data_IF_018420168648
#
_entry.id   IF_018420168648
#
_cell.length_a   1.000
_cell.length_b   1.000
_cell.length_c   1.000
_cell.angle_alpha   90.00
_cell.angle_beta   90.00
_cell.angle_gamma   90.00
#
_symmetry.space_group_name_H-M   'P 1'
#
loop_
_entity.id
_entity.type
_entity.pdbx_description
1 polymer ?
#
# COMPACT_ATOMS: atom_id res chain seq x y z
N UNK A 1 20.63 -12.33 -43.28
CA UNK A 1 19.87 -12.48 -42.30
C UNK A 1 19.11 -12.43 -42.43
N UNK A 2 17.90 -13.77 -42.09
CA UNK A 2 16.45 -13.57 -42.34
C UNK A 2 15.36 -12.46 -41.78
N UNK A 3 14.70 -12.19 -42.59
CA UNK A 3 13.78 -11.06 -42.43
C UNK A 3 12.06 -11.52 -42.60
N UNK A 4 11.08 -10.85 -42.05
CA UNK A 4 9.99 -11.00 -41.79
C UNK A 4 9.63 -10.46 -42.42
N UNK A 5 8.56 -10.55 -43.65
CA UNK A 5 7.97 -9.64 -44.34
C UNK A 5 6.56 -9.57 -44.58
N UNK A 6 5.72 -8.15 -44.64
CA UNK A 6 4.20 -7.93 -44.40
C UNK A 6 3.73 -7.81 -46.22
N UNK A 7 3.31 -8.46 -46.53
CA UNK A 7 2.81 -8.18 -47.87
C UNK A 7 1.31 -8.67 -48.09
N UNK A 8 0.52 -7.85 -48.94
CA UNK A 8 -1.02 -7.79 -49.06
C UNK A 8 -1.61 -8.41 -47.88
N UNK A 9 -1.49 -7.72 -46.66
CA UNK A 9 -2.12 -8.59 -45.14
C UNK A 9 -1.47 -9.05 -44.58
N UNK A 10 -0.64 -10.57 -45.21
CA UNK A 10 -0.11 -11.89 -44.29
C UNK A 10 1.14 -11.62 -44.36
N UNK A 11 1.73 -12.05 -43.47
CA UNK A 11 3.20 -12.67 -42.94
C UNK A 11 3.24 -13.89 -43.54
N UNK A 12 4.05 -14.03 -44.63
CA UNK A 12 4.13 -15.67 -45.61
C UNK A 12 5.49 -16.19 -44.66
N UNK A 13 6.33 -15.24 -43.51
CA UNK A 13 7.25 -15.91 -42.89
C UNK A 13 8.54 -15.34 -43.14
N UNK A 14 9.98 -15.89 -42.69
CA UNK A 14 11.24 -15.65 -42.61
C UNK A 14 12.01 -15.96 -43.53
N UNK A 15 12.45 -15.13 -44.64
CA UNK A 15 13.00 -15.06 -45.76
C UNK A 15 14.58 -14.48 -45.81
N UNK A 16 15.22 -15.05 -46.34
CA UNK A 16 16.93 -14.21 -46.83
C UNK A 16 16.53 -13.17 -47.86
N UNK A 17 17.45 -12.06 -47.60
CA UNK A 17 17.22 -10.62 -48.46
C UNK A 17 17.30 -11.13 -50.29
N UNK A 18 17.75 -12.23 -50.58
CA UNK A 18 17.97 -12.49 -51.92
C UNK A 18 16.44 -13.31 -52.35
N UNK A 19 15.74 -13.80 -51.50
CA UNK A 19 14.41 -14.92 -51.82
C UNK A 19 13.12 -13.23 -51.48
N UNK A 20 13.77 -12.33 -51.26
CA UNK A 20 12.73 -11.79 -50.98
C UNK A 20 12.72 -10.50 -52.50
N UNK A 21 13.56 -11.07 -53.45
CA UNK A 21 13.89 -9.70 -54.13
C UNK A 21 13.54 -10.81 -55.63
N UNK A 22 13.24 -11.79 -55.17
CA UNK A 22 12.20 -12.48 -56.41
C UNK A 22 10.63 -12.42 -55.78
N UNK A 23 10.15 -12.08 -54.83
CA UNK A 23 8.60 -11.88 -54.53
C UNK A 23 8.02 -10.84 -55.33
N UNK A 24 7.11 -11.00 -55.65
CA UNK A 24 6.23 -10.43 -56.98
C UNK A 24 5.44 -8.81 -56.19
N UNK A 25 5.72 -8.25 -56.72
CA UNK A 25 5.51 -6.76 -56.05
C UNK A 25 6.05 -6.31 -54.57
N UNK A 26 7.37 -7.29 -54.44
CA UNK A 26 8.37 -6.36 -53.13
C UNK A 26 9.15 -5.26 -53.81
N UNK A 27 9.02 -4.34 -52.97
CA UNK A 27 9.89 -3.01 -53.35
C UNK A 27 10.59 -2.59 -52.00
N UNK A 28 11.28 -1.60 -52.22
CA UNK A 28 12.13 -0.83 -50.74
C UNK A 28 11.37 -0.08 -50.19
N UNK A 29 9.67 -0.09 -50.59
CA UNK A 29 8.68 0.58 -49.55
C UNK A 29 8.10 -0.41 -48.69
N UNK A 30 8.10 -2.00 -49.19
CA UNK A 30 7.60 -3.05 -48.48
C UNK A 30 8.06 -2.88 -46.77
N UNK A 31 7.32 -3.45 -45.57
CA UNK A 31 7.83 -3.82 -44.43
C UNK A 31 8.43 -4.79 -43.94
N UNK A 32 9.40 -4.77 -43.90
CA UNK A 32 10.38 -5.70 -43.08
C UNK A 32 10.41 -5.53 -41.49
N UNK A 33 11.10 -6.83 -40.79
CA UNK A 33 11.56 -6.83 -39.58
C UNK A 33 12.33 -8.38 -39.81
N UNK A 34 13.51 -7.73 -38.87
CA UNK A 34 14.67 -8.62 -38.82
C UNK A 34 14.05 -10.05 -38.32
N UNK A 35 14.45 -10.99 -38.13
CA UNK A 35 14.52 -12.65 -37.20
C UNK A 35 14.86 -12.53 -36.09
N UNK A 36 15.89 -11.80 -35.87
CA UNK A 36 16.49 -12.07 -34.70
C UNK A 36 16.11 -10.85 -33.46
N UNK A 37 15.71 -10.33 -33.50
CA UNK A 37 14.76 -9.16 -32.53
C UNK A 37 14.46 -9.87 -31.21
N UNK A 38 14.47 -9.89 -30.25
CA UNK A 38 13.71 -10.52 -29.55
C UNK A 38 12.50 -10.00 -29.31
N UNK A 39 11.86 -10.92 -29.32
CA UNK A 39 10.42 -10.86 -29.26
C UNK A 39 9.08 -9.49 -28.06
N UNK A 40 9.77 -8.66 -28.08
CA UNK A 40 9.54 -7.35 -27.22
C UNK A 40 8.76 -6.36 -27.83
N UNK A 41 9.65 -6.39 -28.97
CA UNK A 41 9.31 -5.30 -30.48
C UNK A 41 9.76 -5.44 -31.52
N UNK A 42 8.51 -5.45 -32.42
CA UNK A 42 8.79 -5.77 -33.56
C UNK A 42 8.40 -4.72 -34.64
N UNK A 43 9.98 -3.99 -34.82
CA UNK A 43 10.19 -2.94 -35.28
C UNK A 43 9.97 -2.86 -36.90
N UNK A 44 8.56 -2.80 -37.86
CA UNK A 44 8.79 -3.08 -39.11
C UNK A 44 8.72 -1.40 -39.30
N UNK A 45 10.05 -2.19 -40.39
CA UNK A 45 10.75 -0.76 -41.01
C UNK A 45 10.79 -1.16 -42.58
N UNK A 46 10.95 -0.10 -43.47
CA UNK A 46 11.11 -0.15 -44.99
C UNK A 46 11.96 -0.84 -45.22
N UNK A 47 12.12 -1.96 -46.46
CA UNK A 47 12.91 -2.66 -46.82
C UNK A 47 14.29 -2.01 -47.71
N UNK A 48 13.94 -0.07 -48.24
CA UNK A 48 14.79 0.49 -48.39
C UNK A 48 15.95 1.23 -47.36
N UNK A 49 15.58 0.99 -45.99
CA UNK A 49 16.73 0.72 -44.87
C UNK A 49 18.05 0.06 -44.57
N UNK A 50 17.67 -1.30 -45.03
CA UNK A 50 18.33 -2.23 -45.12
C UNK A 50 19.18 -2.71 -46.26
N UNK A 51 20.44 -2.32 -46.33
CA UNK A 51 21.70 -2.70 -47.30
C UNK A 51 21.85 -3.77 -48.39
N UNK A 52 21.75 -5.20 -47.14
CA UNK A 52 21.63 -6.35 -47.58
C UNK A 52 20.50 -6.74 -48.66
N UNK A 53 19.17 -5.63 -48.90
CA UNK A 53 17.95 -6.04 -49.26
C UNK A 53 18.27 -5.22 -50.24
N UNK A 54 18.73 -4.09 -50.71
CA UNK A 54 18.71 -3.16 -51.65
C UNK A 54 19.85 -3.66 -52.25
N UNK A 55 20.79 -4.40 -52.17
CA UNK A 55 21.49 -5.00 -53.06
C UNK A 55 21.23 -6.26 -53.67
N UNK A 56 20.73 -7.35 -53.05
CA UNK A 56 19.51 -7.94 -53.59
C UNK A 56 18.84 -7.70 -54.41
N UNK A 57 18.17 -6.78 -54.15
CA UNK A 57 17.33 -6.58 -55.39
C UNK A 57 17.77 -6.04 -56.70
N UNK A 58 19.33 -4.88 -56.33
CA UNK A 58 19.67 -4.87 -57.64
C UNK A 58 20.17 -6.35 -58.58
N UNK A 59 21.04 -6.75 -57.62
CA UNK A 59 20.92 -8.14 -58.54
C UNK A 59 19.87 -8.97 -59.24
N UNK A 60 18.79 -8.81 -58.95
CA UNK A 60 17.97 -9.49 -59.28
C UNK A 60 17.32 -8.87 -60.62
N UNK A 61 17.30 -7.33 -60.66
CA UNK A 61 17.43 -6.36 -61.79
C UNK A 61 17.97 -6.62 -63.12
N UNK A 62 19.16 -7.25 -62.55
CA UNK A 62 20.50 -7.83 -64.13
C UNK A 62 20.14 -9.19 -64.60
N UNK A 63 19.14 -10.36 -64.00
CA UNK A 63 18.79 -11.00 -64.47
C UNK A 63 18.18 -11.29 -65.86
N UNK A 64 18.17 -11.32 -67.22
CA UNK A 64 17.53 -11.21 -68.07
C UNK A 64 15.93 -11.92 -68.25
N UNK A 65 15.15 -11.52 -68.72
CA UNK A 65 13.69 -12.33 -68.91
C UNK A 65 13.87 -13.28 -69.91
N UNK A 66 13.05 -14.62 -69.41
CA UNK A 66 13.11 -15.74 -70.74
C UNK A 66 12.15 -15.52 -71.80
N UNK A 67 12.43 -15.77 -72.73
CA UNK A 67 12.12 -15.89 -73.98
C UNK A 67 10.51 -16.27 -74.45
N UNK A 68 9.57 -15.92 -74.89
CA UNK A 68 8.25 -16.47 -75.25
C UNK A 68 7.92 -17.54 -76.25
N UNK A 69 7.29 -18.23 -76.11
CA UNK A 69 6.78 -19.37 -76.91
C UNK A 69 5.92 -19.05 -78.69
N UNK A 70 5.79 -19.65 -79.49
CA UNK A 70 5.44 -19.45 -80.24
C UNK A 70 4.03 -20.03 -80.83
N UNK A 71 2.69 -19.26 -81.82
CA UNK A 71 1.72 -19.51 -81.92
C UNK A 71 1.15 -20.63 -82.72
N UNK A 72 0.34 -21.27 -82.94
CA UNK A 72 -0.22 -22.15 -83.43
C UNK A 72 -1.44 -21.47 -84.59
N UNK A 73 -0.81 -22.39 -85.59
CA UNK A 73 -1.39 -22.21 -87.45
C UNK A 73 -2.58 -22.94 -87.39
N UNK A 74 -3.60 -22.13 -88.42
CA UNK A 74 -3.91 -22.34 -89.66
C UNK A 74 -5.81 -23.29 -89.53
N UNK A 75 -6.62 -22.61 -90.20
CA UNK A 75 -8.16 -22.93 -90.40
C UNK A 75 -8.17 -23.58 -91.91
N UNK A 76 -8.85 -24.54 -92.02
CA UNK A 76 -9.30 -25.01 -93.23
C UNK A 76 -10.92 -24.98 -93.94
N UNK A 77 -11.14 -24.69 -94.62
CA UNK A 77 -12.38 -23.93 -95.93
C UNK A 77 -13.63 -25.18 -95.85
N UNK A 78 -15.11 -25.32 -95.99
CA UNK A 78 -15.70 -26.16 -96.04
C UNK A 78 -16.68 -25.91 -97.78
N UNK A 79 -16.38 -26.46 -98.58
CA UNK A 79 -16.88 -25.92 -99.68
C UNK A 79 -17.08 -27.39 -100.78
N UNK A 80 -17.94 -28.69 -100.31
CA UNK A 80 -18.00 -29.65 -101.14
C UNK A 80 -19.61 -29.88 -100.97
N UNK A 81 -19.92 -30.65 -102.12
CA UNK A 81 -21.65 -30.58 -102.04
C UNK A 81 -21.79 -31.77 -101.28
N UNK A 82 -23.07 -31.47 -100.37
CA UNK A 82 -23.21 -32.00 -99.11
C UNK A 82 -24.43 -33.53 -100.02
N UNK A 83 -24.36 -34.62 -100.00
CA UNK A 83 -25.38 -35.53 -99.99
C UNK A 83 -26.30 -35.65 -99.29
N UNK A 84 -27.68 -36.33 -99.57
CA UNK A 84 -28.97 -36.38 -98.48
C UNK A 84 -28.65 -37.33 -97.22
N UNK A 85 -27.71 -38.19 -97.30
CA UNK A 85 -27.30 -38.71 -95.98
C UNK A 85 -26.41 -37.47 -94.97
N UNK A 86 -25.73 -36.89 -95.80
CA UNK A 86 -24.64 -36.01 -95.35
C UNK A 86 -25.74 -34.50 -94.73
N UNK A 87 -26.61 -34.70 -95.52
CA UNK A 87 -27.90 -33.65 -94.38
C UNK A 87 -28.51 -34.02 -93.16
N UNK A 88 -28.80 -35.41 -93.25
CA UNK A 88 -29.84 -36.43 -92.44
C UNK A 88 -27.93 -36.34 -91.00
N UNK A 89 -27.03 -36.53 -91.64
CA UNK A 89 -25.43 -36.30 -90.77
C UNK A 89 -25.68 -35.34 -89.91
N UNK A 90 -25.91 -33.70 -90.77
CA UNK A 90 -25.84 -32.40 -90.50
C UNK A 90 -26.86 -32.21 -89.40
N UNK A 91 -28.13 -32.69 -89.40
CA UNK A 91 -28.71 -32.01 -88.86
C UNK A 91 -29.13 -32.41 -87.72
N UNK A 92 -28.74 -34.47 -87.37
CA UNK A 92 -28.18 -34.94 -86.18
C UNK A 92 -27.05 -34.05 -85.50
N UNK A 93 -25.92 -33.89 -86.25
CA UNK A 93 -24.81 -33.16 -85.60
C UNK A 93 -25.57 -31.97 -85.04
N UNK A 94 -26.43 -31.05 -85.61
CA UNK A 94 -26.94 -30.18 -84.61
C UNK A 94 -27.75 -30.02 -83.94
N UNK A 95 -28.70 -31.42 -83.95
CA UNK A 95 -29.44 -31.79 -83.35
C UNK A 95 -28.73 -32.02 -81.82
N UNK A 96 -27.76 -33.00 -81.58
CA UNK A 96 -26.89 -33.25 -80.89
C UNK A 96 -25.65 -31.93 -80.19
N UNK A 97 -25.08 -31.50 -81.08
CA UNK A 97 -25.11 -29.99 -80.45
C UNK A 97 -25.64 -29.08 -79.65
N UNK A 98 -27.01 -28.87 -80.17
CA UNK A 98 -27.72 -28.19 -78.75
C UNK A 98 -28.71 -28.79 -77.93
N UNK A 99 -28.25 -29.96 -78.30
CA UNK A 99 -28.65 -31.07 -76.85
C UNK A 99 -27.51 -30.88 -75.44
N UNK A 100 -26.39 -30.78 -76.33
CA UNK A 100 -24.89 -30.99 -75.65
C UNK A 100 -25.39 -29.02 -74.90
N UNK A 101 -25.28 -28.71 -75.76
CA UNK A 101 -25.21 -27.19 -75.66
C UNK A 101 -26.28 -27.09 -74.30
N UNK A 102 -27.55 -27.33 -74.04
CA UNK A 102 -28.77 -27.56 -73.64
C UNK A 102 -28.43 -27.83 -71.92
N UNK A 103 -27.61 -29.23 -71.76
CA UNK A 103 -26.91 -29.65 -71.22
C UNK A 103 -26.40 -28.93 -70.15
N UNK A 104 -25.01 -28.08 -71.11
CA UNK A 104 -23.44 -27.44 -70.40
C UNK A 104 -24.97 -26.60 -69.65
N UNK A 105 -26.15 -25.21 -70.49
CA UNK A 105 -26.22 -24.58 -69.90
C UNK A 105 -27.81 -24.77 -68.27
N UNK A 106 -27.82 -26.32 -68.34
CA UNK A 106 -28.37 -26.82 -67.82
C UNK A 106 -27.35 -26.99 -66.24
N UNK A 107 -26.20 -27.56 -66.61
CA UNK A 107 -25.21 -27.61 -65.59
C UNK A 107 -24.56 -26.65 -65.04
N UNK A 108 -24.70 -25.32 -65.61
CA UNK A 108 -23.94 -24.43 -65.24
C UNK A 108 -25.60 -23.50 -64.35
N UNK A 109 -26.58 -23.63 -64.92
CA UNK A 109 -27.65 -22.83 -63.89
C UNK A 109 -27.69 -23.93 -62.67
N UNK A 110 -27.28 -25.24 -62.29
CA UNK A 110 -27.14 -25.94 -61.05
C UNK A 110 -25.74 -25.53 -60.34
N UNK A 111 -24.90 -25.15 -60.78
CA UNK A 111 -23.78 -24.63 -60.38
C UNK A 111 -23.74 -23.37 -60.01
N UNK A 112 -24.37 -22.42 -60.78
CA UNK A 112 -24.88 -20.79 -60.22
C UNK A 112 -25.65 -21.41 -58.83
N UNK A 113 -26.67 -22.24 -59.07
CA UNK A 113 -27.30 -22.04 -57.79
C UNK A 113 -26.95 -22.83 -56.63
N UNK A 114 -25.78 -23.57 -56.62
CA UNK A 114 -25.04 -24.08 -55.70
C UNK A 114 -24.17 -23.28 -54.93
N UNK A 115 -23.64 -21.79 -55.97
CA UNK A 115 -22.31 -20.82 -55.98
C UNK A 115 -24.04 -19.96 -54.73
N UNK A 116 -24.62 -19.60 -55.26
CA UNK A 116 -25.85 -18.80 -54.69
C UNK A 116 -26.16 -19.09 -53.64
N UNK A 117 -26.25 -20.73 -53.27
CA UNK A 117 -26.89 -21.33 -51.92
C UNK A 117 -25.21 -21.29 -50.95
N UNK A 118 -24.18 -20.94 -51.30
CA UNK A 118 -22.53 -21.36 -50.62
C UNK A 118 -22.73 -19.72 -50.46
N UNK A 119 -22.75 -18.74 -51.37
CA UNK A 119 -22.27 -17.48 -50.61
C UNK A 119 -23.66 -16.88 -49.84
N UNK A 120 -25.11 -17.23 -50.22
CA UNK A 120 -25.61 -17.20 -49.01
C UNK A 120 -25.73 -18.03 -47.48
N UNK A 121 -24.90 -18.58 -47.21
CA UNK A 121 -24.63 -19.68 -46.15
C UNK A 121 -23.29 -18.32 -45.55
N UNK A 122 -22.25 -18.32 -46.27
CA UNK A 122 -21.17 -17.32 -45.76
C UNK A 122 -21.85 -15.88 -45.57
N UNK A 123 -22.86 -15.16 -46.50
CA UNK A 123 -23.39 -13.99 -45.59
C UNK A 123 -23.95 -14.40 -44.09
N UNK A 124 -24.98 -15.45 -44.10
CA UNK A 124 -25.95 -15.23 -42.99
C UNK A 124 -24.25 -15.78 -42.08
N UNK A 125 -23.26 -16.46 -42.07
CA UNK A 125 -21.97 -17.07 -40.99
C UNK A 125 -21.93 -15.05 -40.55
N UNK A 126 -20.91 -14.66 -41.37
CA UNK A 126 -20.40 -13.15 -41.62
C UNK A 126 -21.36 -12.14 -40.85
N UNK A 127 -22.65 -12.51 -41.05
CA UNK A 127 -23.86 -11.58 -40.08
C UNK A 127 -23.60 -11.77 -38.71
N UNK A 128 -23.58 -13.24 -38.39
CA UNK A 128 -23.57 -13.76 -37.26
C UNK A 128 -22.59 -13.31 -36.57
N UNK A 129 -21.45 -13.55 -37.19
CA UNK A 129 -20.17 -13.35 -36.65
C UNK A 129 -20.25 -11.04 -36.44
N UNK A 130 -21.03 -10.41 -36.92
CA UNK A 130 -20.69 -9.27 -37.08
C UNK A 130 -21.07 -8.75 -35.67
N UNK A 131 -22.80 -9.74 -35.65
CA UNK A 131 -23.43 -9.34 -34.37
C UNK A 131 -23.05 -10.06 -33.27
N UNK A 132 -21.86 -10.67 -33.07
CA UNK A 132 -21.40 -11.61 -31.45
C UNK A 132 -19.80 -10.27 -31.81
N UNK A 133 -20.05 -10.03 -32.48
CA UNK A 133 -18.81 -8.70 -32.29
C UNK A 133 -19.46 -7.49 -31.89
N UNK A 134 -20.52 -6.88 -32.35
CA UNK A 134 -21.42 -5.93 -31.62
C UNK A 134 -21.85 -5.89 -30.06
N UNK A 135 -21.81 -7.21 -29.73
CA UNK A 135 -22.61 -7.98 -28.40
C UNK A 135 -21.26 -7.85 -27.10
N UNK A 136 -19.90 -8.32 -28.25
CA UNK A 136 -18.94 -8.06 -27.60
C UNK A 136 -18.10 -6.28 -27.33
N UNK A 137 -18.49 -5.64 -28.15
CA UNK A 137 -18.31 -4.37 -28.24
C UNK A 137 -19.04 -3.74 -26.92
N UNK A 138 -20.16 -3.39 -26.59
CA UNK A 138 -21.40 -3.67 -25.67
C UNK A 138 -21.05 -3.86 -24.60
N UNK A 139 -20.23 -5.03 -24.45
CA UNK A 139 -19.82 -5.67 -23.29
C UNK A 139 -18.79 -4.72 -22.62
N UNK A 140 -18.02 -4.50 -23.89
CA UNK A 140 -16.25 -4.06 -23.00
C UNK A 140 -17.32 -2.50 -22.46
N UNK A 141 -18.10 -2.00 -23.68
CA UNK A 141 -18.36 -0.63 -23.31
C UNK A 141 -18.67 -0.49 -21.77
N UNK A 142 -19.66 -1.50 -21.56
CA UNK A 142 -20.31 -1.28 -20.35
C UNK A 142 -19.36 -1.64 -19.13
N UNK A 143 -18.07 -2.25 -19.19
CA UNK A 143 -17.04 -2.70 -17.97
C UNK A 143 -16.55 -1.12 -18.61
N UNK A 144 -16.41 -0.36 -20.00
CA UNK A 144 -15.21 0.86 -19.64
C UNK A 144 -16.35 1.82 -19.00
N UNK A 145 -17.53 1.64 -18.80
CA UNK A 145 -18.39 2.59 -17.83
C UNK A 145 -18.29 2.14 -16.60
N UNK A 146 -17.51 0.87 -16.07
CA UNK A 146 -17.31 0.66 -14.74
C UNK A 146 -15.59 0.88 -14.36
N UNK A 147 -14.68 1.67 -15.26
CA UNK A 147 -13.82 2.15 -14.84
C UNK A 147 -13.27 3.52 -13.86
N UNK A 148 -13.96 4.83 -14.40
CA UNK A 148 -14.19 5.85 -13.36
C UNK A 148 -14.54 5.31 -11.76
N UNK A 149 -15.85 4.51 -11.79
CA UNK A 149 -16.20 4.47 -10.34
C UNK A 149 -14.95 3.41 -9.24
N UNK A 150 -14.14 2.42 -10.34
CA UNK A 150 -12.89 1.85 -9.30
C UNK A 150 -11.81 3.00 -9.09
N UNK A 151 -11.87 4.06 -9.76
CA UNK A 151 -10.64 5.15 -9.85
C UNK A 151 -10.92 5.84 -8.62
N UNK A 152 -12.14 6.24 -8.69
CA UNK A 152 -13.15 6.93 -7.46
C UNK A 152 -12.85 6.37 -6.25
N UNK A 153 -13.18 4.80 -6.30
CA UNK A 153 -12.91 4.03 -5.12
C UNK A 153 -11.74 3.72 -4.84
N UNK A 154 -10.55 3.81 -5.52
CA UNK A 154 -8.99 3.92 -5.24
C UNK A 154 -8.78 4.94 -4.72
N UNK A 155 -9.06 6.32 -5.45
CA UNK A 155 -9.06 7.75 -4.88
C UNK A 155 -8.99 7.76 -3.59
N UNK A 156 -10.17 7.70 -3.10
CA UNK A 156 -10.47 7.63 -1.62
C UNK A 156 -10.00 6.69 -0.80
N UNK A 157 -9.35 5.95 -1.27
CA UNK A 157 -8.93 4.73 -0.69
C UNK A 157 -7.20 5.12 -0.47
N UNK A 158 -6.58 5.49 -1.49
CA UNK A 158 -5.77 6.34 -1.37
C UNK A 158 -5.44 7.27 0.12
N UNK A 159 -6.55 8.61 0.01
CA UNK A 159 -6.92 9.93 0.39
C UNK A 159 -7.03 9.28 2.10
N UNK A 160 -7.80 8.14 2.45
CA UNK A 160 -7.49 7.31 3.50
C UNK A 160 -6.96 6.84 4.18
N UNK A 161 -5.57 6.11 3.19
CA UNK A 161 -4.36 5.59 3.68
C UNK A 161 -3.16 7.24 4.16
N UNK A 162 -2.95 8.29 3.29
CA UNK A 162 -2.68 8.89 3.81
C UNK A 162 -2.83 9.69 4.75
N UNK A 163 -4.23 10.01 5.36
CA UNK A 163 -5.00 10.29 6.26
C UNK A 163 -4.07 9.38 7.81
N UNK A 164 -4.48 8.14 7.79
CA UNK A 164 -3.80 7.56 8.65
C UNK A 164 -2.40 7.50 8.92
N UNK A 165 -1.64 7.74 7.70
CA UNK A 165 -0.26 7.69 7.76
C UNK A 165 0.24 9.21 8.35
N UNK A 166 -0.67 10.09 8.24
CA UNK A 166 -0.81 11.17 8.95
C UNK A 166 -0.94 11.93 10.70
N UNK A 167 -2.10 10.61 10.71
CA UNK A 167 -2.35 10.16 12.47
C UNK A 167 -0.95 9.54 12.75
N UNK A 168 -1.09 8.69 12.17
CA UNK A 168 0.39 8.06 12.67
C UNK A 168 1.42 8.88 12.77
N UNK A 169 2.33 9.68 11.88
CA UNK A 169 2.70 10.59 12.34
C UNK A 169 2.72 11.50 13.78
N UNK A 170 1.48 11.87 13.31
CA UNK A 170 1.61 12.55 14.75
C UNK A 170 1.56 12.44 16.14
N UNK A 171 1.27 10.58 16.06
CA UNK A 171 1.39 10.06 17.40
C UNK A 171 2.78 9.72 17.95
N UNK A 172 3.54 9.26 16.35
CA UNK A 172 5.03 9.18 16.68
C UNK A 172 5.30 10.56 17.42
N UNK A 173 5.36 11.81 17.12
CA UNK A 173 5.67 12.85 17.44
C UNK A 173 5.28 13.49 18.80
N UNK A 174 4.13 13.28 19.35
CA UNK A 174 3.35 12.81 20.66
C UNK A 174 3.86 12.25 21.36
N UNK A 175 4.55 11.22 21.29
CA UNK A 175 5.32 9.96 21.86
C UNK A 175 6.76 10.37 21.80
N UNK A 176 7.15 11.36 20.67
CA UNK A 176 8.74 11.53 21.16
C UNK A 176 8.68 12.96 21.92
N UNK A 177 7.24 13.76 22.13
CA UNK A 177 7.60 14.60 22.80
C UNK A 177 7.29 14.67 24.15
N UNK A 178 6.50 13.54 24.68
CA UNK A 178 6.48 12.44 26.14
C UNK A 178 7.84 12.22 26.30
N UNK A 179 8.44 11.24 25.61
CA UNK A 179 9.76 11.03 25.95
C UNK A 179 10.87 11.89 26.11
N UNK A 180 10.78 13.32 25.76
CA UNK A 180 11.57 14.45 25.96
C UNK A 180 11.12 14.97 27.08
N UNK A 181 9.91 14.61 28.01
CA UNK A 181 9.28 15.58 28.82
C UNK A 181 9.93 14.47 29.93
N UNK A 182 9.71 13.10 29.84
CA UNK A 182 10.32 11.89 30.50
C UNK A 182 11.67 12.09 31.06
N UNK A 183 12.81 12.26 29.72
CA UNK A 183 14.08 12.75 29.88
C UNK A 183 14.29 14.09 30.93
N UNK A 184 13.87 14.89 30.78
CA UNK A 184 13.66 16.19 31.54
C UNK A 184 12.77 15.95 32.82
N UNK A 185 12.26 15.35 32.96
CA UNK A 185 11.82 14.95 34.71
C UNK A 185 12.94 14.42 35.16
N UNK A 186 13.44 12.90 34.51
CA UNK A 186 14.45 12.29 35.40
C UNK A 186 16.04 13.27 35.55
N UNK A 187 16.12 14.05 34.47
CA UNK A 187 17.12 15.62 34.70
C UNK A 187 16.74 15.73 35.97
N UNK A 188 15.79 16.24 36.23
CA UNK A 188 15.05 17.08 37.34
C UNK A 188 15.36 16.40 38.81
N UNK A 189 15.05 14.98 38.54
CA UNK A 189 15.42 14.10 39.91
C UNK A 189 16.62 13.95 40.46
N UNK A 190 17.54 13.55 39.03
CA UNK A 190 19.33 13.38 39.03
C UNK A 190 20.11 14.86 39.71
N UNK A 191 19.15 16.06 39.65
CA UNK A 191 19.67 17.60 40.05
C UNK A 191 19.14 17.82 41.59
N UNK A 192 18.29 17.35 41.84
CA UNK A 192 17.63 17.03 42.93
C UNK A 192 18.57 16.21 44.02
N UNK A 193 18.57 14.70 43.55
CA UNK A 193 18.99 13.83 44.06
C UNK A 193 20.47 14.21 44.60
N UNK A 194 20.87 15.23 43.77
CA UNK A 194 22.76 15.75 44.04
C UNK A 194 23.16 16.81 44.65
N UNK A 195 21.93 17.49 45.08
CA UNK A 195 21.11 18.72 45.64
C UNK A 195 20.96 18.09 47.23
N UNK A 196 20.14 17.11 47.43
CA UNK A 196 20.32 16.02 48.65
C UNK A 196 21.03 15.91 49.23
N UNK A 197 22.18 15.49 48.43
CA UNK A 197 23.68 14.24 48.90
C UNK A 197 24.57 15.40 49.04
N UNK A 198 24.41 16.34 48.36
CA UNK A 198 25.10 17.83 48.60
C UNK A 198 24.90 18.47 50.25
N UNK A 199 23.82 18.65 49.97
CA UNK A 199 23.07 19.23 51.77
C UNK A 199 23.60 18.30 52.73
N UNK A 200 23.24 17.04 52.33
CA UNK A 200 23.44 15.36 53.79
C UNK A 200 25.44 15.97 54.19
N UNK A 201 26.12 16.25 52.91
CA UNK A 201 27.57 16.20 53.25
C UNK A 201 27.67 17.73 53.84
N UNK A 202 27.11 18.67 53.68
CA UNK A 202 27.38 20.00 54.33
C UNK A 202 27.17 19.60 55.58
N UNK A 203 25.69 19.13 56.14
CA UNK A 203 24.85 18.82 57.27
C UNK A 203 26.21 17.95 58.33
N UNK A 204 26.71 16.97 57.37
CA UNK A 204 27.96 15.94 58.56
C UNK A 204 28.96 17.42 58.70
N UNK A 205 29.34 17.74 58.04
CA UNK A 205 30.53 18.46 58.20
C UNK A 205 30.15 19.76 59.21
N UNK A 206 29.18 20.56 59.08
CA UNK A 206 28.64 21.34 60.38
C UNK A 206 28.41 20.91 61.51
N UNK A 207 28.04 19.21 61.62
CA UNK A 207 28.44 18.97 62.46
C UNK A 207 29.75 18.32 63.46
N UNK A 208 30.15 18.09 62.10
CA UNK A 208 31.82 18.06 63.05
C UNK A 208 32.09 19.12 63.20
N UNK A 209 31.69 20.13 62.92
CA UNK A 209 32.61 21.72 63.18
C UNK A 209 32.15 21.91 64.29
N UNK A 210 30.76 21.78 64.62
CA UNK A 210 30.01 22.07 65.84
C UNK A 210 30.41 20.89 66.98
N UNK A 211 31.20 19.99 66.40
CA UNK A 211 31.45 18.86 67.92
C UNK A 211 33.02 19.15 67.83
N UNK A 212 33.61 19.77 66.95
CA UNK A 212 34.83 20.85 67.34
C UNK A 212 34.85 21.72 67.91
N UNK A 213 34.08 22.86 68.20
CA UNK A 213 33.72 23.79 68.82
C UNK A 213 33.50 23.96 70.17
N UNK A 214 32.20 22.85 70.49
CA UNK A 214 32.21 22.13 71.84
C UNK A 214 33.37 21.73 72.15
N UNK A 215 34.19 20.68 71.54
CA UNK A 215 35.40 20.47 72.33
C UNK A 215 36.11 21.63 72.87
N UNK A 216 36.85 22.82 71.86
CA UNK A 216 37.30 23.99 72.14
C UNK A 216 36.59 24.70 73.44
N UNK A 217 35.47 24.80 73.62
CA UNK A 217 35.04 25.28 74.61
C UNK A 217 34.64 24.77 75.86
N UNK A 218 34.65 23.45 75.82
CA UNK A 218 35.04 21.92 77.10
C UNK A 218 36.78 22.62 77.55
N UNK A 219 37.45 22.72 76.31
CA UNK A 219 38.68 23.09 77.19
C UNK A 219 39.21 23.89 77.80
N UNK A 220 38.35 25.26 76.84
CA UNK A 220 38.36 26.52 77.60
C UNK A 220 38.20 26.53 79.04
N UNK A 221 36.87 25.94 79.45
CA UNK A 221 36.25 25.90 80.39
C UNK A 221 37.42 24.94 81.48
N UNK A 222 37.76 24.24 80.88
CA UNK A 222 38.89 23.31 82.08
C UNK A 222 39.79 24.34 82.74
N UNK A 223 40.33 25.34 80.78
CA UNK A 223 41.70 26.35 81.27
C UNK A 223 40.98 27.28 82.90
N UNK A 224 39.87 27.57 82.32
CA UNK A 224 39.45 28.54 83.06
C UNK A 224 39.27 28.16 84.52
N UNK A 225 38.56 26.92 84.87
CA UNK A 225 38.52 26.04 85.99
C UNK A 225 40.04 25.97 86.42
N UNK A 226 40.86 25.69 86.04
CA UNK A 226 42.59 25.67 86.17
C UNK A 226 42.88 26.96 87.18
N UNK A 227 42.38 27.93 86.36
CA UNK A 227 43.17 29.70 86.66
C UNK A 227 42.33 29.99 87.47
N UNK A 228 40.92 29.68 87.83
CA UNK A 228 39.97 30.01 89.05
C UNK A 228 40.55 29.37 90.24
N UNK A 229 41.19 27.75 90.03
CA UNK A 229 41.40 27.14 91.18
C UNK A 229 43.26 27.58 91.19
N UNK A 230 43.92 28.61 90.89
CA UNK A 230 45.35 28.73 90.72
C UNK A 230 44.80 30.40 91.75
N UNK A 231 44.25 31.34 91.30
CA UNK A 231 43.84 32.52 91.42
C UNK A 231 43.34 32.18 93.29
N UNK A 232 42.51 31.14 93.30
CA UNK A 232 41.71 30.97 94.40
C UNK A 232 42.95 30.05 96.06
N UNK A 233 44.31 29.31 95.20
CA UNK A 233 45.09 29.33 96.03
C UNK A 233 45.85 30.66 96.44
N UNK A 234 45.99 31.30 95.24
CA UNK A 234 46.78 32.76 95.45
C UNK A 234 46.50 33.80 95.97
N UNK A 235 45.09 34.19 96.50
CA UNK A 235 44.54 34.60 97.62
C UNK A 235 44.23 34.24 98.83
N UNK A 236 44.12 32.67 98.63
CA UNK A 236 44.41 32.06 100.34
C UNK A 236 45.72 32.77 100.60
N UNK A 237 47.45 32.10 99.56
CA UNK A 237 48.26 32.48 100.46
C UNK A 237 48.40 34.00 100.77
N UNK A 238 47.98 35.03 100.14
CA UNK A 238 47.80 36.64 100.26
C UNK A 238 46.93 36.76 101.47
N UNK A 239 45.97 36.17 102.49
CA UNK A 239 45.06 36.22 103.68
C UNK A 239 46.15 35.54 104.19
N UNK A 240 47.06 34.75 103.97
CA UNK A 240 47.87 33.91 105.33
C UNK A 240 49.26 35.07 105.25
N UNK A 241 49.97 35.49 104.48
CA UNK A 241 51.05 36.91 104.60
C UNK A 241 49.95 38.10 105.02
N UNK A 242 48.70 38.32 104.92
CA UNK A 242 48.10 39.35 105.50
C UNK A 242 48.09 39.02 107.31
N UNK A 243 47.61 37.37 107.64
CA UNK A 243 47.19 37.18 109.01
C UNK A 243 48.94 37.76 109.37
N UNK A 244 50.00 36.70 108.82
CA UNK A 244 51.34 36.69 109.37
C UNK A 244 51.66 38.13 109.84
N UNK A 245 51.47 39.00 108.81
CA UNK A 245 52.02 40.59 109.23
C UNK A 245 51.14 41.19 109.88
N UNK A 246 49.87 41.12 110.08
CA UNK A 246 49.05 41.51 111.16
C UNK A 246 49.53 41.15 112.83
N UNK A 247 50.14 40.02 112.80
CA UNK A 247 51.26 39.38 113.99
C UNK A 247 52.39 40.14 114.11
N UNK A 248 52.88 40.33 112.67
CA UNK A 248 54.17 41.25 113.18
C UNK A 248 53.66 43.08 113.32
N UNK A 249 52.82 43.46 113.37
CA UNK A 249 52.82 45.06 113.41
C UNK A 249 51.49 44.77 114.63
N UNK A 250 51.28 44.79 115.55
CA UNK A 250 49.92 45.34 116.71
C UNK A 250 49.64 46.58 116.42
N UNK A 251 48.47 47.16 115.62
CA UNK A 251 48.01 48.05 115.91
C UNK A 251 48.21 49.59 115.24
N UNK A 252 47.91 48.94 113.64
CA UNK A 252 47.52 49.91 112.46
C UNK A 252 45.88 49.81 112.14
N UNK A 253 45.10 50.67 112.11
CA UNK A 253 43.64 50.38 111.79
C UNK A 253 43.88 50.99 110.41
N UNK A 254 43.94 50.13 109.52
CA UNK A 254 43.03 50.84 108.04
C UNK A 254 41.90 50.24 108.43
N UNK A 255 41.17 51.52 108.06
CA UNK A 255 39.67 51.71 108.29
C UNK A 255 38.75 51.70 106.89
N UNK A 256 38.11 51.46 106.76
CA UNK A 256 36.70 51.06 106.49
C UNK A 256 36.40 52.63 105.25
N UNK A 257 36.16 52.24 104.26
CA UNK A 257 35.05 53.56 103.25
C UNK A 257 34.47 53.02 101.98
N UNK A 258 32.95 52.89 102.16
CA UNK A 258 32.63 53.15 101.33
C UNK A 258 31.21 52.36 100.41
N UNK A 259 30.24 52.16 101.32
CA UNK A 259 28.49 52.08 100.45
C UNK A 259 28.55 53.37 99.74
N UNK A 260 27.46 53.76 99.22
CA UNK A 260 26.65 53.58 99.09
C UNK A 260 25.85 53.14 96.90
N UNK A 261 24.79 52.34 97.50
CA UNK A 261 22.99 53.14 96.91
C UNK A 261 23.23 52.94 95.06
N UNK A 262 21.82 52.67 95.22
CA UNK A 262 20.71 52.71 93.63
C UNK A 262 20.98 53.50 92.39
N UNK A 263 20.88 53.29 91.41
CA UNK A 263 20.42 53.74 90.28
C UNK A 263 19.38 52.26 89.43
N UNK A 264 18.08 52.73 89.35
CA UNK A 264 16.95 51.64 89.12
C UNK A 264 16.87 53.04 87.93
N UNK A 265 16.91 52.79 87.00
CA UNK A 265 16.52 53.34 85.69
C UNK A 265 17.61 53.00 84.21
N UNK A 266 17.47 52.24 83.12
CA UNK A 266 16.31 52.14 82.37
C UNK A 266 15.86 50.75 81.58
N UNK A 267 14.58 50.12 81.26
CA UNK A 267 14.31 49.45 80.31
C UNK A 267 14.77 49.75 79.08
N UNK A 268 15.24 48.96 79.06
CA UNK A 268 15.85 48.32 77.27
C UNK A 268 15.05 47.52 76.75
N UNK A 269 13.82 47.55 75.78
CA UNK A 269 13.02 46.69 75.26
C UNK A 269 13.58 45.31 75.32
N UNK A 270 12.96 44.33 75.03
CA UNK A 270 13.40 43.25 74.76
C UNK A 270 14.00 43.34 73.38
N UNK A 271 15.33 43.09 72.88
CA UNK A 271 15.21 42.81 71.10
C UNK A 271 14.51 42.42 70.76
N UNK A 272 14.11 43.47 69.50
CA UNK A 272 13.10 42.71 68.91
C UNK A 272 13.29 41.33 68.16
N UNK A 273 12.63 40.60 68.23
CA UNK A 273 12.23 39.20 67.96
C UNK A 273 13.35 39.30 66.69
N UNK A 274 14.27 39.04 66.52
CA UNK A 274 15.49 38.82 65.95
C UNK A 274 14.42 38.30 64.83
N UNK A 275 14.41 38.68 63.42
CA UNK A 275 13.70 38.18 62.45
C UNK A 275 13.62 37.02 63.01
N UNK A 276 12.08 36.08 62.82
CA UNK A 276 11.92 34.48 63.45
C UNK A 276 13.18 34.13 62.45
N UNK A 277 14.09 33.09 62.14
CA UNK A 277 14.89 32.53 61.49
C UNK A 277 13.77 32.45 60.53
N UNK A 278 14.23 32.39 59.51
CA UNK A 278 13.24 31.96 58.12
C UNK A 278 14.50 30.65 58.08
N UNK A 279 13.76 29.92 58.58
CA UNK A 279 13.47 29.00 58.27
C UNK A 279 11.94 28.76 57.27
N UNK A 280 12.65 28.84 55.94
CA UNK A 280 12.43 28.38 54.96
C UNK A 280 12.57 26.83 55.44
N UNK A 281 11.67 26.28 56.05
CA UNK A 281 11.05 25.02 56.18
C UNK A 281 9.86 25.47 54.90
N UNK A 282 9.97 25.42 53.89
CA UNK A 282 9.06 25.71 52.89
C UNK A 282 7.77 25.04 53.60
N UNK A 283 6.15 25.64 53.46
CA UNK A 283 4.83 24.80 53.54
C UNK A 283 5.03 24.24 51.93
N UNK A 284 5.87 23.72 51.53
CA UNK A 284 5.57 22.68 50.67
C UNK A 284 4.97 20.97 50.96
N UNK A 285 3.58 21.82 51.07
CA UNK A 285 2.04 20.62 51.51
C UNK A 285 1.03 21.35 51.91
N UNK A 286 0.72 22.30 50.51
CA UNK A 286 -0.70 22.96 50.08
C UNK A 286 -0.52 22.99 49.09
N UNK A 287 -0.12 22.56 48.00
CA UNK A 287 -0.41 22.46 46.90
C UNK A 287 -0.12 21.53 45.29
N UNK A 288 -0.91 20.38 46.57
CA UNK A 288 -1.34 19.53 45.71
C UNK A 288 -2.87 20.19 45.20
N UNK A 289 -3.07 20.95 44.68
CA UNK A 289 -4.33 20.98 44.03
C UNK A 289 -4.04 20.03 43.03
N UNK A 290 -5.05 19.08 43.18
CA UNK A 290 -5.10 18.26 42.45
C UNK A 290 -5.82 18.92 41.04
N UNK A 291 -4.60 18.64 39.51
CA UNK A 291 -5.57 18.87 38.61
C UNK A 291 -6.78 18.40 38.75
N UNK A 292 -7.95 18.99 38.49
CA UNK A 292 -9.45 18.70 38.54
C UNK A 292 -9.34 17.74 37.01
N UNK A 293 -9.61 16.33 37.71
CA UNK A 293 -9.85 15.01 36.06
C UNK A 293 -10.91 16.13 36.06
N UNK A 294 -11.23 16.19 34.43
CA UNK A 294 -11.77 16.39 33.46
C UNK A 294 -12.89 15.16 33.86
N UNK A 295 -14.06 15.76 34.77
CA UNK A 295 -14.98 15.12 34.79
C UNK A 295 -15.13 13.50 33.38
N UNK A 296 -15.18 12.52 34.15
CA UNK A 296 -15.94 11.40 32.74
C UNK A 296 -17.19 12.30 31.77
N UNK A 297 -16.89 12.52 31.04
CA UNK A 297 -18.91 12.45 30.23
C UNK A 297 -18.63 11.20 30.20
N UNK A 298 -20.03 10.87 30.60
CA UNK A 298 -21.02 9.63 30.54
C UNK A 298 -21.12 9.02 28.97
N UNK A 299 -20.37 7.89 29.65
CA UNK A 299 -19.55 6.89 28.42
C UNK A 299 -21.36 6.12 27.90
N UNK A 300 -21.58 6.21 26.99
CA UNK A 300 -22.83 5.79 26.26
C UNK A 300 -22.99 3.97 26.72
N UNK A 301 -23.64 3.77 26.78
CA UNK A 301 -23.90 2.09 27.16
C UNK A 301 -23.60 1.31 26.42
N UNK A 302 -22.64 0.51 27.16
CA UNK A 302 -22.07 -0.68 27.02
C UNK A 302 -22.95 -1.87 26.12
N UNK A 303 -22.76 -1.87 25.05
CA UNK A 303 -23.29 -2.79 23.89
C UNK A 303 -22.80 -4.53 24.58
N UNK A 304 -23.76 -4.98 25.13
CA UNK A 304 -23.93 -6.09 25.45
C UNK A 304 -22.70 -7.13 24.10
N UNK A 305 -21.54 -7.89 24.91
CA UNK A 305 -21.43 -8.90 24.41
C UNK A 305 -22.13 -9.84 24.26
N UNK A 306 -21.89 -10.67 23.28
CA UNK A 306 -22.55 -11.94 22.63
C UNK A 306 -21.77 -12.82 23.75
N UNK A 307 -22.59 -14.10 24.14
CA UNK A 307 -21.39 -15.19 24.17
C UNK A 307 -21.28 -16.11 22.76
N UNK A 308 -19.96 -16.20 23.42
CA UNK A 308 -19.53 -17.13 22.79
C UNK A 308 -19.53 -18.70 22.76
N UNK A 309 -20.09 -19.92 22.31
CA UNK A 309 -20.45 -21.29 22.78
C UNK A 309 -19.16 -21.75 23.05
N UNK A 310 -18.93 -22.36 24.83
CA UNK A 310 -17.57 -23.58 24.62
C UNK A 310 -17.97 -24.71 23.54
N UNK A 311 -17.13 -24.67 23.18
CA UNK A 311 -16.77 -26.16 22.34
C UNK A 311 -15.61 -27.39 22.88
N UNK A 312 -16.31 -27.83 23.82
CA UNK A 312 -15.60 -28.87 25.03
C UNK A 312 -16.12 -30.54 24.38
N UNK A 313 -15.00 -31.40 24.33
CA UNK A 313 -15.16 -32.98 23.57
C UNK A 313 -14.24 -32.97 22.81
N UNK A 314 -13.26 -33.78 22.92
CA UNK A 314 -12.90 -35.09 23.41
C UNK A 314 -12.13 -35.87 22.11
N UNK A 315 -10.88 -36.60 22.58
CA UNK A 315 -10.27 -37.51 21.62
C UNK A 315 -10.79 -38.77 22.30
N UNK A 316 -10.63 -39.37 20.94
CA UNK A 316 -11.06 -40.72 21.02
C UNK A 316 -10.88 -41.41 19.48
N UNK A 317 -10.12 -42.08 19.94
CA UNK A 317 -9.00 -43.11 18.83
C UNK A 317 -9.65 -43.91 18.14
N UNK A 318 -9.14 -43.92 16.68
CA UNK A 318 -9.54 -45.02 16.01
C UNK A 318 -10.39 -46.08 15.96
N UNK A 319 -11.56 -46.45 14.72
CA UNK A 319 -11.93 -47.68 14.32
C UNK A 319 -11.66 -47.50 12.89
N UNK A 320 -11.34 -48.31 11.92
CA UNK A 320 -12.07 -48.36 10.87
C UNK A 320 -13.27 -48.54 10.06
N UNK A 321 -12.95 -47.95 8.74
CA UNK A 321 -14.87 -47.78 8.34
C UNK A 321 -14.85 -49.02 7.58
N UNK A 322 -16.59 -50.02 7.66
CA UNK A 322 -16.32 -51.06 6.74
C UNK A 322 -17.05 -51.11 5.47
N UNK A 323 -16.54 -51.16 4.79
CA UNK A 323 -17.71 -51.49 3.18
C UNK A 323 -18.92 -51.90 3.44
N UNK A 324 -19.86 -51.14 3.06
CA UNK A 324 -21.24 -51.51 2.17
C UNK A 324 -22.04 -50.02 1.44
N UNK A 325 -22.73 -49.77 0.64
CA UNK A 325 -23.40 -51.21 -0.14
C UNK A 325 -24.37 -50.53 -0.95
N UNK A 326 -24.33 -51.45 -2.62
CA UNK A 326 -25.71 -51.15 -2.97
C UNK A 326 -26.56 -50.23 -2.82
N UNK A 327 -26.75 -49.29 -3.31
CA UNK A 327 -27.82 -48.12 -3.00
C UNK A 327 -28.24 -47.88 -4.45
N UNK A 328 -29.77 -48.96 -4.79
CA UNK A 328 -30.14 -48.30 -6.14
C UNK A 328 -30.32 -47.16 -6.81
N UNK A 329 -30.35 -47.04 -8.09
CA UNK A 329 -30.50 -45.80 -8.93
C UNK A 329 -31.75 -45.66 -9.01
N UNK A 330 -32.81 -45.48 -8.99
CA UNK A 330 -34.56 -45.25 -9.51
C UNK A 330 -34.25 -44.53 -11.00
N UNK A 331 -34.63 -45.12 -11.81
CA UNK A 331 -35.06 -44.84 -12.98
C UNK A 331 -35.30 -42.93 -13.64
N UNK A 332 -34.95 -42.54 -14.85
CA UNK A 332 -35.82 -41.40 -14.71
C UNK A 332 -37.12 -41.31 -15.09
N UNK A 333 -37.95 -40.44 -14.58
CA UNK A 333 -39.63 -40.06 -14.94
C UNK A 333 -39.53 -39.18 -16.12
N UNK A 334 -40.43 -39.22 -17.05
CA UNK A 334 -40.54 -38.25 -18.52
C UNK A 334 -40.70 -37.13 -18.12
N UNK A 335 -39.98 -36.46 -18.95
CA UNK A 335 -40.17 -34.80 -19.26
C UNK A 335 -41.41 -34.57 -20.13
N UNK A 336 -42.66 -34.04 -19.18
CA UNK A 336 -43.26 -32.93 -19.54
C UNK A 336 -43.06 -32.10 -20.23
N UNK A 337 -43.33 -31.86 -22.00
CA UNK A 337 -43.41 -30.93 -23.30
C UNK A 337 -44.46 -29.65 -22.62
N UNK A 338 -44.90 -28.32 -22.51
CA UNK A 338 -45.21 -27.68 -22.08
C UNK A 338 -45.98 -27.90 -23.95
N UNK A 339 -47.24 -26.77 -23.68
CA UNK A 339 -48.03 -26.96 -25.05
C UNK A 339 -47.12 -25.19 -25.19
N UNK A 340 -47.59 -25.57 -26.95
CA UNK A 340 -47.20 -24.13 -27.30
C UNK A 340 -48.49 -23.10 -26.66
N UNK A 341 -48.07 -21.61 -27.28
CA UNK A 341 -48.79 -20.56 -27.39
C UNK A 341 -49.50 -20.78 -28.79
N UNK A 342 -50.76 -20.34 -28.63
CA UNK A 342 -51.37 -20.18 -29.88
C UNK A 342 -51.09 -18.65 -30.49
N UNK A 343 -51.35 -18.59 -31.52
CA UNK A 343 -51.09 -17.15 -32.56
C UNK A 343 -52.94 -16.57 -32.64
N UNK A 344 -52.91 -15.26 -31.81
CA UNK A 344 -53.57 -14.35 -32.63
C UNK A 344 -53.38 -12.52 -32.48
N UNK A 345 -53.40 -11.99 -33.60
CA UNK A 345 -53.74 -10.66 -33.89
C UNK A 345 -52.77 -9.81 -34.02
N UNK A 346 -53.02 -8.80 -34.71
CA UNK A 346 -51.67 -7.67 -35.25
C UNK A 346 -52.84 -6.39 -34.81
N UNK A 347 -52.41 -5.35 -34.52
CA UNK A 347 -52.59 -4.11 -34.95
C UNK A 347 -52.08 -3.20 -36.08
N UNK A 348 -52.73 -3.01 -36.92
CA UNK A 348 -52.57 -2.16 -38.47
C UNK A 348 -52.11 -0.40 -37.07
N UNK A 349 -51.18 0.11 -37.87
CA UNK A 349 -50.77 1.47 -37.41
C UNK A 349 -49.80 2.01 -37.66
N UNK A 350 -49.80 2.40 -39.31
CA UNK A 350 -49.55 3.53 -39.87
C UNK A 350 -48.50 4.96 -39.95
N UNK A 351 -47.79 5.48 -39.88
CA UNK A 351 -47.34 6.69 -40.11
C UNK A 351 -46.25 7.44 -39.26
N UNK A 352 -45.60 8.38 -39.49
CA UNK A 352 -44.12 8.46 -39.69
C UNK A 352 -43.32 8.56 -39.78
N UNK A 353 -41.96 8.70 -40.17
CA UNK A 353 -40.44 9.36 -39.75
C UNK A 353 -40.10 10.26 -39.63
N UNK A 354 -39.06 10.61 -38.60
CA UNK A 354 -38.65 11.48 -38.44
C UNK A 354 -37.74 11.95 -39.28
N UNK A 355 -37.60 13.52 -40.08
CA UNK A 355 -36.39 14.35 -40.86
C UNK A 355 -35.64 14.03 -39.78
N UNK A 356 -34.19 13.50 -40.44
CA UNK A 356 -33.20 13.82 -39.56
C UNK A 356 -32.72 15.17 -40.96
N UNK A 357 -32.76 16.29 -39.74
CA UNK A 357 -31.66 17.37 -40.19
C UNK A 357 -30.44 17.48 -39.87
N UNK A 358 -29.65 17.62 -40.66
CA UNK A 358 -27.89 17.96 -40.80
C UNK A 358 -27.72 19.28 -40.66
N UNK A 359 -26.65 19.37 -38.98
CA UNK A 359 -26.36 20.99 -39.19
C UNK A 359 -24.98 21.31 -40.18
N UNK A 360 -24.82 22.02 -40.95
CA UNK A 360 -23.97 22.80 -41.23
C UNK A 360 -23.15 23.24 -40.00
N UNK A 361 -21.71 23.01 -40.28
CA UNK A 361 -20.48 23.91 -39.04
C UNK A 361 -20.41 25.28 -40.08
N UNK A 362 -20.40 25.73 -38.82
CA UNK A 362 -19.82 27.43 -39.37
C UNK A 362 -18.97 27.73 -39.05
N UNK A 363 -18.19 28.30 -39.36
CA UNK A 363 -16.93 29.07 -39.28
C UNK A 363 -16.83 30.28 -38.58
N UNK A 364 -16.00 30.52 -37.19
CA UNK A 364 -15.75 31.91 -37.04
C UNK A 364 -15.51 32.19 -35.43
N UNK A 365 -14.29 31.89 -35.04
CA UNK A 365 -13.35 33.00 -34.77
C UNK A 365 -13.59 33.82 -33.86
N UNK A 366 -12.42 33.52 -32.85
CA UNK A 366 -11.97 34.67 -31.94
C UNK A 366 -12.92 35.16 -30.63
N UNK A 367 -11.95 34.99 -29.44
CA UNK A 367 -11.70 35.97 -28.68
C UNK A 367 -11.99 35.52 -27.01
N UNK A 368 -10.91 35.43 -26.33
CA UNK A 368 -9.90 35.98 -25.43
C UNK A 368 -10.43 36.19 -24.19
N UNK A 369 -10.03 35.65 -22.62
CA UNK A 369 -9.82 36.14 -21.30
C UNK A 369 -11.17 35.77 -20.32
N UNK A 370 -10.47 35.93 -19.23
CA UNK A 370 -10.67 36.24 -18.27
C UNK A 370 -11.52 34.63 -17.41
N UNK A 371 -10.80 33.61 -16.50
CA UNK A 371 -10.78 34.15 -15.01
C UNK A 371 -11.61 33.85 -14.24
N UNK A 372 -12.55 33.21 -13.62
CA UNK A 372 -13.17 32.51 -12.36
C UNK A 372 -13.40 31.55 -11.69
N UNK A 373 -12.74 30.99 -10.75
CA UNK A 373 -13.15 29.92 -9.82
C UNK A 373 -14.81 29.73 -9.60
N UNK A 374 -15.53 28.93 -9.78
CA UNK A 374 -16.62 28.61 -8.29
C UNK A 374 -15.85 27.16 -7.55
N UNK A 375 -15.91 27.59 -6.17
CA UNK A 375 -16.31 26.61 -5.11
C UNK A 375 -17.32 25.61 -5.67
N UNK A 376 -18.15 24.65 -4.97
CA UNK A 376 -19.57 24.17 -4.82
C UNK A 376 -18.84 23.52 -3.31
N UNK A 377 -19.53 24.55 -2.46
CA UNK A 377 -20.27 23.76 -1.00
C UNK A 377 -21.25 23.20 -1.44
N UNK A 378 -21.73 21.91 -1.17
CA UNK A 378 -22.94 21.48 -1.02
C UNK A 378 -22.81 20.49 0.27
N UNK A 379 -23.41 20.38 1.80
CA UNK A 379 -24.05 19.20 2.11
C UNK A 379 -24.85 18.54 1.47
N UNK A 380 -24.86 17.26 2.20
CA UNK A 380 -25.78 16.07 1.78
C UNK A 380 -25.97 15.05 2.33
N UNK A 381 -27.61 15.43 2.81
CA UNK A 381 -27.77 14.10 4.30
C UNK A 381 -27.96 13.10 3.37
N UNK A 382 -27.65 11.88 4.92
CA UNK A 382 -28.09 10.89 4.98
C UNK A 382 -29.01 9.88 4.19
N UNK A 383 -28.61 8.59 3.65
CA UNK A 383 -30.05 8.26 2.92
C UNK A 383 -29.28 7.09 3.80
N UNK A 384 -30.07 6.02 4.44
CA UNK A 384 -29.35 4.73 4.77
C UNK A 384 -30.21 3.68 3.97
N UNK A 385 -28.79 3.12 3.38
CA UNK A 385 -28.96 1.36 2.41
C UNK A 385 -28.90 0.77 2.94
N UNK A 386 -29.51 -0.51 3.04
CA UNK A 386 -29.78 -1.87 3.24
C UNK A 386 -28.18 -2.76 2.96
N UNK A 387 -27.48 -3.48 3.48
CA UNK A 387 -26.68 -4.38 2.78
C UNK A 387 -27.36 -5.52 1.50
N UNK A 388 -26.69 -5.92 0.66
CA UNK A 388 -26.90 -6.77 -0.08
C UNK A 388 -26.10 -8.13 0.11
N UNK A 389 -26.71 -9.41 0.54
CA UNK A 389 -26.37 -10.88 0.92
C UNK A 389 -24.48 -11.01 0.30
N UNK A 390 -24.35 -11.92 0.79
CA UNK A 390 -23.23 -12.39 0.58
C UNK A 390 -23.30 -13.27 -0.93
N UNK A 391 -22.69 -13.24 -2.00
CA UNK A 391 -23.05 -14.83 -2.79
C UNK A 391 -21.73 -14.95 -2.44
N UNK A 392 -21.87 -16.60 -2.52
CA UNK A 392 -21.37 -18.09 -2.34
C UNK A 392 -19.64 -17.95 -3.61
N UNK A 393 -18.62 -18.11 -2.79
CA UNK A 393 -17.22 -18.61 -3.35
C UNK A 393 -17.79 -19.51 -4.54
N UNK A 394 -17.72 -19.45 -5.41
CA UNK A 394 -16.85 -20.44 -6.94
C UNK A 394 -15.29 -20.17 -6.82
N UNK A 395 -14.49 -21.19 -6.92
CA UNK A 395 -13.33 -21.68 -6.91
C UNK A 395 -12.72 -21.01 -8.31
N UNK A 396 -11.49 -19.70 -7.93
CA UNK A 396 -10.41 -19.56 -8.99
C UNK A 396 -10.04 -20.83 -9.19
N UNK A 397 -9.60 -21.35 -10.45
CA UNK A 397 -8.44 -22.05 -10.36
C UNK A 397 -6.91 -21.81 -10.59
N UNK A 398 -6.21 -22.56 -9.68
CA UNK A 398 -5.06 -22.17 -9.41
C UNK A 398 -3.74 -22.60 -10.37
N UNK A 399 -2.97 -21.74 -10.62
CA UNK A 399 -2.03 -22.38 -11.73
C UNK A 399 -0.73 -23.05 -10.97
N UNK A 400 -0.78 -23.93 -11.85
CA UNK A 400 0.59 -24.84 -10.90
C UNK A 400 2.20 -24.09 -10.36
N UNK A 401 1.96 -24.46 -9.19
CA UNK A 401 3.45 -23.68 -8.38
C UNK A 401 4.67 -23.77 -9.44
N UNK A 402 5.28 -22.86 -9.52
CA UNK A 402 6.14 -22.52 -9.54
C UNK A 402 6.91 -21.11 -9.18
N UNK A 403 7.02 -21.36 -8.09
CA UNK A 403 7.58 -19.96 -7.08
C UNK A 403 9.17 -20.14 -7.55
N UNK A 404 9.46 -19.36 -8.39
CA UNK A 404 10.73 -19.31 -8.08
C UNK A 404 11.33 -17.87 -7.38
N UNK A 405 12.38 -18.65 -6.62
CA UNK A 405 13.11 -17.32 -6.01
C UNK A 405 12.69 -16.63 -5.25
N UNK A 406 12.56 -16.26 -3.66
CA UNK A 406 12.50 -14.95 -2.99
C UNK A 406 13.53 -14.32 -4.30
N UNK A 407 13.31 -12.97 -3.94
CA UNK A 407 14.66 -12.19 -4.04
C UNK A 407 15.92 -12.02 -2.92
N UNK A 408 16.95 -12.00 -3.55
CA UNK A 408 17.74 -12.10 -2.08
C UNK A 408 17.62 -11.13 -1.30
N UNK A 409 17.42 -10.01 -1.02
CA UNK A 409 16.64 -8.78 -0.19
C UNK A 409 15.69 -9.56 0.91
N UNK A 410 14.93 -10.25 0.24
CA UNK A 410 13.79 -10.41 1.21
C UNK A 410 14.18 -11.88 1.99
N UNK A 411 15.34 -12.65 1.44
CA UNK A 411 15.57 -13.98 2.16
C UNK A 411 16.60 -12.99 3.35
N UNK A 412 17.43 -12.19 3.50
CA UNK A 412 18.36 -11.79 4.73
C UNK A 412 17.22 -11.25 5.55
N UNK A 413 15.87 -10.69 5.51
CA UNK A 413 15.61 -10.20 6.35
C UNK A 413 14.79 -11.35 6.96
N UNK A 414 14.18 -12.14 6.28
CA UNK A 414 13.97 -13.59 6.88
C UNK A 414 15.16 -14.24 7.76
N UNK A 415 16.16 -14.50 7.52
CA UNK A 415 17.25 -14.88 8.17
C UNK A 415 17.46 -14.00 9.73
N UNK A 416 17.48 -12.39 9.15
CA UNK A 416 17.57 -11.77 10.06
C UNK A 416 16.81 -12.00 11.81
N UNK A 417 15.03 -12.15 11.35
CA UNK A 417 13.73 -12.43 12.49
C UNK A 417 14.16 -13.43 12.51
N UNK A 418 14.73 -14.74 12.07
CA UNK A 418 14.96 -15.32 12.45
C UNK A 418 15.88 -15.84 13.57
N UNK A 419 16.94 -15.21 13.10
CA UNK A 419 17.87 -14.92 14.17
C UNK A 419 17.94 -14.02 15.73
N UNK A 420 17.12 -13.18 15.27
CA UNK A 420 16.75 -12.63 16.33
C UNK A 420 15.85 -13.12 17.49
N UNK A 421 14.61 -14.21 16.54
CA UNK A 421 13.85 -14.96 17.59
C UNK A 421 14.11 -16.22 18.66
N UNK A 422 15.68 -16.43 17.59
CA UNK A 422 16.12 -17.65 18.54
C UNK A 422 17.00 -17.25 19.74
N UNK A 423 17.60 -15.39 19.37
CA UNK A 423 18.06 -15.19 20.85
C UNK A 423 17.37 -14.83 21.57
N UNK A 424 16.07 -14.50 21.34
CA UNK A 424 14.92 -13.55 22.44
C UNK A 424 13.95 -14.31 23.07
N UNK A 425 14.14 -15.78 22.62
CA UNK A 425 13.18 -17.03 23.04
C UNK A 425 13.91 -17.79 23.64
N UNK A 426 14.79 -18.13 24.09
CA UNK A 426 15.63 -18.57 24.92
C UNK A 426 15.33 -20.25 25.01
N UNK A 427 15.88 -21.09 24.02
CA UNK A 427 15.98 -22.12 24.48
C UNK A 427 17.03 -22.69 25.91
N UNK A 428 16.72 -22.47 27.11
CA UNK A 428 17.02 -23.04 27.98
C UNK A 428 17.52 -24.61 27.82
N UNK A 429 17.99 -25.12 27.15
CA UNK A 429 17.78 -26.85 27.35
C UNK A 429 19.40 -26.93 27.67
N UNK A 430 19.33 -27.11 28.95
CA UNK A 430 20.59 -27.47 29.63
C UNK A 430 20.71 -29.06 29.51
N UNK A 431 21.66 -29.24 28.89
CA UNK A 431 22.32 -30.56 28.88
C UNK A 431 22.09 -31.59 29.56
N UNK A 432 21.37 -32.46 30.18
CA UNK A 432 21.69 -33.00 30.92
C UNK A 432 22.99 -34.02 30.99
N UNK A 433 23.51 -33.89 32.27
CA UNK A 433 24.77 -34.38 32.50
C UNK A 433 24.45 -35.90 32.77
N UNK A 434 24.18 -36.94 32.08
CA UNK A 434 24.21 -38.52 32.39
C UNK A 434 25.38 -39.25 33.03
N UNK A 435 25.58 -39.12 34.63
CA UNK A 435 26.01 -39.97 34.92
C UNK A 435 26.31 -41.73 34.37
#
# INVERSE_FOLDING_TARGET
>A
MKYWVYHEGEVPGAYEARELARLPGFSAATLVCPADVPSGERRWERAGLFPEIVDAMRAHDLIPPPMAPPAPAAYVDPAAAVGPDEMLNATSHKIFRHVTELMKELENRREERALSQSLQRTVVELKSELQAARERIRFLDDRISTIPALEERERRAQEALEQVQGKLRGWEEKLRERDQRIAQMDQRLQEASQAQENAMRGQAEAVRDQKRQAQAVEDLNRQLAQKESTLAKALAMIRRLEMELAHLLPGLPLGSGGAPEREQAAAAPPPPPGPAPETARAPILAAWAQPEEPKPEPSAPSRSAAPMPHASGAVAAGAAPPPSADLEKPAPEPVRVPPAPDSERPPAGEAPSPKVSFPEPASGENGVAADAAPMPSSSGALAAGHPPQAAKDEPIPVPPHGFKTVPAPWQNAIDGVAAFLRRNLGSDEKPGSGT
#
